data_IF_709876899612
#
_entry.id   IF_709876899612
#
_cell.length_a   1.000
_cell.length_b   1.000
_cell.length_c   1.000
_cell.angle_alpha   90.00
_cell.angle_beta   90.00
_cell.angle_gamma   90.00
#
_symmetry.space_group_name_H-M   'P 1'
#
loop_
_entity.id
_entity.type
_entity.pdbx_description
1 polymer ?
#
# COMPACT_ATOMS: atom_id res chain seq x y z
N UNK A 1 31.52 -21.13 6.70
CA UNK A 1 31.09 -19.86 7.16
C UNK A 1 29.98 -20.12 6.63
N UNK A 2 29.00 -19.76 6.77
CA UNK A 2 27.68 -18.94 6.21
C UNK A 2 27.69 -17.45 6.17
N UNK A 3 27.54 -17.27 4.47
CA UNK A 3 27.59 -15.99 3.87
C UNK A 3 27.17 -14.92 4.17
N UNK A 4 26.31 -14.97 5.39
CA UNK A 4 25.52 -14.09 6.51
C UNK A 4 25.66 -13.56 7.06
N UNK A 5 25.86 -12.08 7.18
CA UNK A 5 26.46 -11.43 8.55
C UNK A 5 25.63 -9.99 8.15
N UNK A 6 24.60 -10.73 9.45
CA UNK A 6 23.24 -9.57 9.33
C UNK A 6 23.22 -8.70 10.70
N UNK A 7 23.46 -7.41 10.27
CA UNK A 7 23.07 -7.24 12.05
C UNK A 7 22.07 -6.51 12.58
N UNK A 8 21.05 -6.79 13.31
CA UNK A 8 19.67 -7.07 13.96
C UNK A 8 19.28 -5.82 13.91
N UNK A 9 20.41 -5.10 14.65
CA UNK A 9 20.30 -3.55 14.98
C UNK A 9 19.92 -2.76 13.70
N UNK A 10 20.62 -3.32 12.66
CA UNK A 10 20.95 -2.22 11.10
C UNK A 10 19.66 -2.72 10.42
N UNK A 11 19.20 -3.88 10.58
CA UNK A 11 17.84 -4.05 10.11
C UNK A 11 16.75 -3.46 10.83
N UNK A 12 16.47 -3.58 12.17
CA UNK A 12 15.42 -2.59 12.83
C UNK A 12 15.77 -1.05 12.20
N UNK A 13 16.48 -0.48 12.01
CA UNK A 13 16.84 0.62 11.51
C UNK A 13 15.90 0.67 10.01
N UNK A 14 16.21 0.26 9.48
CA UNK A 14 16.04 0.32 7.68
C UNK A 14 14.47 0.17 8.11
N UNK A 15 13.92 -1.22 8.63
CA UNK A 15 12.67 -1.12 8.97
C UNK A 15 11.71 -0.11 9.74
N UNK A 16 12.34 0.76 10.58
CA UNK A 16 12.09 1.98 11.10
C UNK A 16 11.38 3.13 9.50
N UNK A 17 12.81 3.16 9.40
CA UNK A 17 12.89 3.98 7.86
C UNK A 17 11.64 4.00 6.88
N UNK A 18 11.27 2.04 7.09
CA UNK A 18 9.95 2.10 5.58
C UNK A 18 9.05 2.31 6.48
N UNK A 19 8.94 2.45 7.56
CA UNK A 19 7.35 2.43 8.49
C UNK A 19 7.05 4.36 7.89
N UNK A 20 8.10 5.06 8.52
CA UNK A 20 8.17 6.39 8.07
C UNK A 20 8.07 6.85 6.64
N UNK A 21 8.57 6.09 5.67
CA UNK A 21 7.90 6.24 4.08
C UNK A 21 6.69 5.96 4.00
N UNK A 22 6.33 4.76 4.54
CA UNK A 22 4.71 3.52 4.39
C UNK A 22 3.84 5.29 5.20
N UNK A 23 3.93 5.70 6.12
CA UNK A 23 3.44 6.63 6.65
C UNK A 23 2.70 8.09 5.89
N UNK A 24 4.31 8.57 5.58
CA UNK A 24 4.41 9.67 4.52
C UNK A 24 3.40 9.55 3.32
N UNK A 25 3.83 8.05 2.15
CA UNK A 25 3.06 7.96 1.39
C UNK A 25 1.21 7.77 1.59
N UNK A 26 1.44 6.90 2.82
CA UNK A 26 -0.02 7.10 3.40
C UNK A 26 -0.92 8.27 3.31
N UNK A 27 -0.28 9.31 3.83
CA UNK A 27 -0.94 10.93 3.55
C UNK A 27 -0.86 11.39 2.39
N UNK A 28 0.27 11.12 1.27
CA UNK A 28 0.21 11.70 0.12
C UNK A 28 -1.31 11.06 -0.90
N UNK A 29 -1.11 9.57 -0.52
CA UNK A 29 -2.33 9.03 -1.02
C UNK A 29 -3.73 9.37 -0.54
N UNK A 30 -3.84 9.81 0.66
CA UNK A 30 -4.92 10.62 1.16
C UNK A 30 -5.28 12.20 0.49
N UNK A 31 -4.24 12.79 0.23
CA UNK A 31 -4.09 14.16 -0.36
C UNK A 31 -4.10 13.82 -1.84
N UNK A 32 -4.25 12.99 -2.67
CA UNK A 32 -4.58 12.41 -4.09
C UNK A 32 -5.85 11.99 -4.31
N UNK A 33 -6.51 11.27 -3.20
CA UNK A 33 -7.85 10.68 -2.51
C UNK A 33 -8.63 12.39 -2.80
N UNK A 34 -8.31 12.85 -2.00
CA UNK A 34 -9.13 14.56 -2.22
C UNK A 34 -8.85 15.55 -3.38
N UNK A 35 -7.60 15.04 -3.78
CA UNK A 35 -7.48 16.34 -5.32
C UNK A 35 -8.21 15.57 -6.43
N UNK A 36 -8.46 14.62 -6.43
CA UNK A 36 -9.33 14.00 -7.47
C UNK A 36 -10.63 13.54 -7.54
N UNK A 37 -10.97 13.80 -6.22
CA UNK A 37 -12.26 14.20 -5.94
C UNK A 37 -13.10 15.81 -6.32
N UNK A 38 -12.06 16.93 -5.86
CA UNK A 38 -12.42 17.86 -5.84
C UNK A 38 -11.98 17.88 -7.63
N UNK A 39 -10.92 17.23 -8.27
CA UNK A 39 -11.14 17.60 -9.82
C UNK A 39 -12.87 17.00 -10.70
N UNK A 40 -13.12 15.98 -9.97
CA UNK A 40 -14.22 14.89 -10.53
C UNK A 40 -15.36 16.12 -10.51
N UNK A 41 -15.35 16.46 -9.37
CA UNK A 41 -16.52 17.74 -9.58
C UNK A 41 -16.17 18.88 -10.33
N UNK A 42 -15.04 19.10 -10.27
CA UNK A 42 -15.05 20.62 -10.99
C UNK A 42 -15.09 20.30 -12.84
N UNK A 43 -14.34 19.41 -13.17
CA UNK A 43 -14.07 18.97 -14.63
C UNK A 43 -15.41 18.14 -15.23
N UNK A 44 -16.29 17.63 -14.18
CA UNK A 44 -17.19 16.29 -14.70
C UNK A 44 -18.83 16.72 -14.98
N UNK A 45 -18.37 18.42 -15.33
CA UNK A 45 -20.19 19.10 -15.32
C UNK A 45 -20.16 18.86 -16.83
N UNK A 46 -21.68 18.50 -17.53
CA UNK A 46 -21.96 19.15 -19.02
C UNK A 46 -22.72 20.39 -18.28
N UNK A 47 -22.08 21.36 -19.26
CA UNK A 47 -23.09 22.45 -19.62
C UNK A 47 -24.19 22.21 -20.46
N UNK A 48 -25.75 22.63 -19.75
CA UNK A 48 -26.93 22.61 -20.37
C UNK A 48 -28.55 23.37 -19.48
N UNK A 49 -28.99 22.97 -20.22
CA UNK A 49 -30.30 23.46 -19.33
C UNK A 49 -30.80 22.25 -18.98
N UNK A 50 -30.23 21.84 -17.51
CA UNK A 50 -30.69 20.80 -16.78
C UNK A 50 -31.63 21.49 -15.51
N UNK A 51 -32.90 20.85 -14.79
CA UNK A 51 -33.71 21.12 -13.68
C UNK A 51 -33.11 20.13 -12.67
N UNK A 52 -32.12 20.54 -11.89
CA UNK A 52 -31.35 19.43 -11.55
C UNK A 52 -29.95 19.37 -11.19
N UNK A 53 -29.42 18.62 -10.44
CA UNK A 53 -27.62 18.25 -10.62
C UNK A 53 -27.29 17.86 -12.19
N UNK A 54 -25.98 18.49 -12.51
CA UNK A 54 -25.59 18.61 -13.56
C UNK A 54 -25.49 16.91 -14.04
N UNK A 55 -25.51 15.90 -14.86
CA UNK A 55 -25.09 14.66 -15.14
C UNK A 55 -23.28 14.82 -15.36
N UNK A 56 -23.03 13.76 -14.86
CA UNK A 56 -21.41 13.58 -14.88
C UNK A 56 -20.55 13.43 -15.97
N UNK A 57 -19.95 14.63 -16.58
CA UNK A 57 -19.22 14.35 -18.38
C UNK A 57 -17.99 13.37 -18.40
N UNK A 58 -18.14 13.52 -20.21
CA UNK A 58 -16.77 12.07 -20.15
C UNK A 58 -15.42 12.48 -19.57
N UNK A 59 -15.47 13.81 -18.83
CA UNK A 59 -13.81 14.01 -17.94
C UNK A 59 -14.30 13.30 -16.61
N UNK A 60 -15.13 13.74 -16.36
CA UNK A 60 -15.35 13.03 -15.28
C UNK A 60 -15.70 11.39 -14.91
N UNK A 61 -16.00 10.92 -15.85
CA UNK A 61 -16.13 9.52 -15.77
C UNK A 61 -14.84 8.67 -16.04
N UNK A 62 -13.75 9.26 -16.94
CA UNK A 62 -12.37 9.32 -17.22
C UNK A 62 -11.47 9.81 -15.98
N UNK A 63 -11.50 10.63 -14.84
CA UNK A 63 -11.62 10.62 -14.30
C UNK A 63 -11.41 9.09 -12.90
N UNK A 64 -12.72 9.13 -12.78
CA UNK A 64 -12.92 8.05 -12.13
C UNK A 64 -12.24 6.39 -12.58
N UNK A 65 -12.01 6.03 -13.73
CA UNK A 65 -11.57 5.45 -14.17
C UNK A 65 -9.55 5.28 -13.95
N UNK A 66 -9.40 6.57 -13.91
CA UNK A 66 -8.12 6.63 -13.56
C UNK A 66 -7.67 6.33 -11.80
N UNK A 67 -9.06 7.09 -10.78
CA UNK A 67 -8.59 6.63 -9.70
C UNK A 67 -8.86 4.93 -9.84
N UNK A 68 -9.75 4.26 -9.82
CA UNK A 68 -9.80 2.97 -9.94
C UNK A 68 -8.85 2.10 -10.17
N UNK A 69 -8.17 2.75 -11.42
CA UNK A 69 -6.85 1.88 -11.70
C UNK A 69 -5.69 2.26 -10.58
N UNK A 70 -5.45 3.40 -10.22
CA UNK A 70 -4.81 4.28 -9.40
C UNK A 70 -4.64 3.43 -7.71
N UNK A 71 -5.67 3.30 -7.10
CA UNK A 71 -6.64 2.16 -6.31
C UNK A 71 -5.96 0.84 -6.16
N UNK A 72 -6.09 0.42 -7.25
CA UNK A 72 -6.03 -1.30 -7.48
C UNK A 72 -4.33 -1.06 -7.21
N UNK A 73 -3.60 -0.16 -7.79
CA UNK A 73 -2.07 0.01 -7.66
C UNK A 73 -1.52 0.05 -6.69
N UNK A 74 -2.27 1.08 -5.74
CA UNK A 74 -2.07 1.52 -4.26
C UNK A 74 -2.22 0.22 -3.59
N UNK A 75 -3.32 -0.42 -3.53
CA UNK A 75 -3.17 -1.60 -3.07
C UNK A 75 -2.06 -2.73 -3.23
N UNK A 76 -1.83 -2.89 -4.07
CA UNK A 76 -0.62 -3.90 -4.91
C UNK A 76 0.77 -3.16 -3.77
N UNK A 77 1.51 -2.08 -3.57
CA UNK A 77 2.11 -1.22 -3.20
C UNK A 77 1.90 -1.52 -1.73
N UNK A 78 1.09 -1.75 -1.26
CA UNK A 78 0.76 -1.60 0.36
C UNK A 78 0.97 -3.02 0.85
N UNK A 79 0.52 -4.04 0.08
CA UNK A 79 0.78 -5.45 -0.04
C UNK A 79 1.75 -5.74 -0.05
N UNK A 80 2.58 -5.20 -0.69
CA UNK A 80 4.19 -5.66 -1.48
C UNK A 80 4.84 -4.89 -0.36
N UNK A 81 4.96 -3.94 0.52
CA UNK A 81 5.61 -3.12 1.70
C UNK A 81 5.50 -4.05 2.82
N UNK A 82 4.05 -4.41 3.30
CA UNK A 82 3.80 -5.29 4.36
C UNK A 82 4.67 -6.94 3.87
N UNK A 83 4.52 -7.23 3.14
CA UNK A 83 5.12 -8.79 2.38
C UNK A 83 6.98 -8.59 2.70
N UNK A 84 7.06 -7.69 2.42
CA UNK A 84 8.52 -7.40 2.46
C UNK A 84 8.79 -7.28 3.79
N UNK A 85 8.48 -6.26 4.67
CA UNK A 85 8.75 -5.84 6.14
C UNK A 85 8.90 -6.88 6.91
N UNK A 86 7.58 -7.96 6.78
CA UNK A 86 7.13 -9.08 7.75
C UNK A 86 8.24 -10.14 7.13
N UNK A 87 8.74 -10.35 6.20
CA UNK A 87 9.82 -11.40 5.41
C UNK A 87 10.97 -11.30 5.95
N UNK A 88 11.00 -9.53 6.01
CA UNK A 88 12.56 -9.13 6.60
C UNK A 88 12.63 -9.37 8.21
N UNK A 89 11.68 -9.14 8.54
CA UNK A 89 11.38 -9.77 10.41
C UNK A 89 11.46 -10.99 10.62
N UNK A 90 10.91 -12.11 9.96
CA UNK A 90 10.81 -13.03 9.61
C UNK A 90 12.33 -13.85 9.64
N UNK A 91 13.42 -13.32 8.80
CA UNK A 91 14.05 -13.53 8.15
C UNK A 91 15.16 -13.29 9.26
N UNK A 92 15.00 -12.44 9.67
CA UNK A 92 15.92 -11.61 11.08
C UNK A 92 15.99 -12.18 12.20
N UNK A 93 14.55 -13.06 12.69
CA UNK A 93 13.98 -13.54 13.53
C UNK A 93 15.06 -15.16 13.00
N UNK A 94 14.58 -15.31 12.19
CA UNK A 94 15.22 -17.13 11.81
C UNK A 94 17.01 -17.25 12.02
N UNK A 95 17.51 -15.89 11.44
CA UNK A 95 18.82 -15.74 11.45
C UNK A 95 19.40 -15.58 13.28
N UNK A 96 18.71 -15.05 14.15
CA UNK A 96 18.92 -15.01 15.45
C UNK A 96 19.07 -16.38 15.97
N UNK A 97 18.11 -16.86 15.62
CA UNK A 97 17.74 -18.05 16.31
C UNK A 97 18.85 -18.96 15.57
N UNK A 98 19.60 -19.34 14.45
CA UNK A 98 20.69 -19.71 13.58
C UNK A 98 20.23 -20.92 12.69
N UNK A 99 18.64 -20.90 12.67
CA UNK A 99 18.23 -21.30 11.45
C UNK A 99 18.67 -20.79 9.72
N UNK A 100 19.51 -20.83 9.39
CA UNK A 100 19.81 -20.07 8.03
C UNK A 100 19.48 -20.43 6.85
N UNK A 101 18.44 -21.63 7.14
CA UNK A 101 17.34 -22.33 5.91
C UNK A 101 16.31 -21.44 6.03
N UNK A 102 15.48 -21.06 7.11
CA UNK A 102 14.53 -20.54 7.60
C UNK A 102 14.58 -19.36 7.33
N UNK A 103 16.05 -18.74 7.54
CA UNK A 103 15.96 -17.38 7.35
C UNK A 103 16.21 -16.83 5.43
N UNK A 104 16.89 -17.84 5.02
CA UNK A 104 17.04 -17.80 3.19
C UNK A 104 15.25 -17.99 2.43
N UNK A 105 14.62 -19.22 3.72
CA UNK A 105 13.00 -19.26 2.45
C UNK A 105 12.32 -17.75 3.05
N UNK A 106 12.70 -17.44 4.07
CA UNK A 106 11.65 -16.05 4.46
C UNK A 106 12.49 -14.87 3.22
N UNK A 107 13.32 -14.88 3.37
CA UNK A 107 14.33 -13.80 2.63
C UNK A 107 13.59 -14.17 1.14
N UNK A 108 13.18 -15.12 0.79
CA UNK A 108 12.65 -15.29 -0.74
C UNK A 108 11.45 -15.38 -0.71
N UNK A 109 10.27 -15.81 0.27
CA UNK A 109 9.32 -15.67 -0.01
C UNK A 109 8.56 -14.43 0.07
N UNK A 110 9.39 -13.66 0.68
CA UNK A 110 9.30 -11.99 0.86
C UNK A 110 9.60 -11.07 -0.51
N UNK A 111 10.50 -11.79 -0.99
CA UNK A 111 11.15 -11.41 -2.81
C UNK A 111 9.61 -11.20 -3.88
N UNK A 112 8.90 -12.43 -3.24
CA UNK A 112 7.66 -12.81 -4.53
C UNK A 112 6.64 -11.85 -4.67
N UNK A 113 6.09 -11.70 -5.43
CA UNK A 113 4.77 -11.16 -5.81
C UNK A 113 3.24 -11.18 -4.65
N UNK A 114 3.07 -10.20 -4.66
CA UNK A 114 1.93 -10.05 -3.00
C UNK A 114 1.13 -11.35 -3.71
N UNK A 115 0.12 -12.06 -2.81
CA UNK A 115 -0.51 -13.29 -3.38
C UNK A 115 -2.01 -12.33 -3.22
N UNK A 116 -3.27 -13.07 -4.10
CA UNK A 116 -4.44 -12.40 -3.47
C UNK A 116 -4.93 -12.30 -1.82
N UNK A 117 -4.21 -13.33 -1.42
CA UNK A 117 -4.74 -13.65 0.23
C UNK A 117 -3.68 -12.20 0.77
N UNK A 118 -2.45 -11.93 0.30
CA UNK A 118 -1.64 -10.79 0.73
C UNK A 118 -2.42 -9.40 0.49
N UNK A 119 -2.96 -9.19 -0.36
CA UNK A 119 -3.88 -8.06 -1.07
C UNK A 119 -5.06 -8.03 -0.01
N UNK A 120 -5.92 -9.24 0.26
CA UNK A 120 -7.33 -9.33 0.65
C UNK A 120 -6.85 -8.78 2.59
N UNK A 121 -5.62 -9.00 2.93
CA UNK A 121 -5.01 -8.83 3.86
C UNK A 121 -4.69 -7.07 4.34
N UNK A 122 -4.36 -6.52 3.38
CA UNK A 122 -3.96 -5.39 3.42
C UNK A 122 -5.89 -4.50 3.27
N UNK A 123 -6.66 -5.19 2.48
CA UNK A 123 -8.23 -4.07 2.63
C UNK A 123 -8.83 -4.64 3.85
N UNK A 124 -9.07 -5.79 4.41
CA UNK A 124 -9.27 -6.09 5.58
C UNK A 124 -8.78 -4.85 7.28
N UNK A 125 -7.17 -4.52 6.62
CA UNK A 125 -6.60 -3.90 7.39
C UNK A 125 -6.70 -2.31 7.44
N UNK A 126 -6.84 -1.92 6.32
CA UNK A 126 -7.63 -0.45 6.14
C UNK A 126 -9.17 -0.15 6.19
N UNK A 127 -9.87 -1.51 6.06
CA UNK A 127 -11.45 -1.50 6.81
C UNK A 127 -11.40 -1.11 8.28
N UNK A 128 -10.70 -2.23 8.89
CA UNK A 128 -10.10 -2.01 10.64
C UNK A 128 -9.73 -0.85 11.14
N UNK A 129 -9.16 -0.03 10.62
CA UNK A 129 -8.25 1.32 10.58
C UNK A 129 -9.34 2.35 10.45
N UNK A 130 -10.34 2.21 9.48
CA UNK A 130 -11.29 3.18 9.19
C UNK A 130 -12.48 3.01 10.00
N UNK A 131 -13.16 2.15 10.93
CA UNK A 131 -13.54 1.90 12.29
C UNK A 131 -13.14 2.68 13.82
N UNK A 132 -12.04 2.51 13.80
CA UNK A 132 -11.54 3.15 14.48
C UNK A 132 -12.25 5.12 14.94
N UNK A 133 -13.25 5.33 15.72
CA UNK A 133 -13.41 6.78 15.78
C UNK A 133 -12.35 7.57 16.34
N UNK A 134 -11.50 8.52 15.81
CA UNK A 134 -10.68 9.54 16.74
C UNK A 134 -11.00 10.09 17.31
#
# INVERSE_FOLDING_TARGET
MTGWDVRPSGVESILSLVGLAAEDLAKDIKGYGKSVEETALCAGTISGPYCGSAPVGPVGAAVANVVSDTGSQITLMAARIKKTTDGTVDATTAYIDGDLTMAARAQREAAKAPSSADLRAVVEQADRHGERPR
#
